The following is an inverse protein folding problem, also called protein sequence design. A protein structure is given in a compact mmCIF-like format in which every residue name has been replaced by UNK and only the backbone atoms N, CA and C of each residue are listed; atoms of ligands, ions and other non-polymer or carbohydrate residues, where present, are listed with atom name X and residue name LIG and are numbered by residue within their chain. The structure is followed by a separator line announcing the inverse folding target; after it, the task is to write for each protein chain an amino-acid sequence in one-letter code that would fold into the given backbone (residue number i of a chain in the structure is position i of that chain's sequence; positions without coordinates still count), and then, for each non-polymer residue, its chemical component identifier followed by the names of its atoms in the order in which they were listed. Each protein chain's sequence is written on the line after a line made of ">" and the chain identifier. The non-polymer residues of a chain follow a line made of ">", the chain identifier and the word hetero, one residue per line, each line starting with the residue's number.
data_IF_684976165153
#
_entry.id   IF_684976165153
#
_cell.length_a   1.000
_cell.length_b   1.000
_cell.length_c   1.000
_cell.angle_alpha   90.00
_cell.angle_beta   90.00
_cell.angle_gamma   90.00
#
_symmetry.space_group_name_H-M   'P 1'
#
loop_
_entity.id
_entity.type
_entity.pdbx_description
1 polymer ?
#
# COMPACT_ATOMS: atom_id res chain seq x y z
N UNK A 1 12.09 36.03 -57.86
CA UNK A 1 12.78 36.06 -56.53
C UNK A 1 13.62 35.33 -56.67
N UNK A 2 13.32 33.99 -56.87
CA UNK A 2 13.96 32.43 -57.18
C UNK A 2 14.98 33.06 -58.32
N UNK A 3 15.25 33.23 -59.39
CA UNK A 3 15.71 33.29 -60.38
C UNK A 3 16.58 33.90 -60.34
N UNK A 4 16.49 35.46 -59.77
CA UNK A 4 17.22 36.38 -59.66
C UNK A 4 18.24 36.00 -58.68
N UNK A 5 18.34 35.23 -57.56
CA UNK A 5 18.66 34.60 -56.34
C UNK A 5 19.86 33.26 -57.46
N UNK A 6 19.66 32.91 -58.02
CA UNK A 6 19.95 31.44 -58.88
C UNK A 6 20.77 32.64 -59.82
N UNK A 7 20.64 32.85 -61.07
CA UNK A 7 21.34 33.84 -61.85
C UNK A 7 22.66 34.79 -60.99
N UNK A 8 22.55 35.48 -60.03
CA UNK A 8 23.55 35.78 -58.89
C UNK A 8 24.28 34.83 -58.36
N UNK A 9 24.37 33.66 -57.77
CA UNK A 9 25.09 32.54 -57.86
C UNK A 9 25.75 32.08 -58.79
N UNK A 10 24.85 32.21 -59.92
CA UNK A 10 25.58 31.65 -61.37
C UNK A 10 26.77 32.82 -61.80
N UNK A 11 26.35 33.79 -61.33
CA UNK A 11 27.79 34.88 -61.95
C UNK A 11 28.72 34.97 -61.00
N UNK A 12 28.50 34.73 -59.91
CA UNK A 12 29.50 34.91 -58.67
C UNK A 12 30.31 33.01 -58.99
N UNK A 13 29.53 32.20 -59.09
CA UNK A 13 30.45 30.93 -58.81
C UNK A 13 31.49 30.98 -60.20
N UNK A 14 31.11 31.46 -61.40
CA UNK A 14 32.09 31.85 -62.68
C UNK A 14 33.08 32.85 -62.49
N UNK A 15 32.81 34.19 -61.65
CA UNK A 15 33.61 34.95 -60.93
C UNK A 15 35.20 34.09 -60.47
N UNK A 16 34.24 33.44 -59.74
CA UNK A 16 34.91 32.24 -58.03
C UNK A 16 36.18 31.24 -59.00
N UNK A 17 34.91 30.46 -59.91
CA UNK A 17 36.32 29.76 -60.79
C UNK A 17 36.99 30.47 -61.82
N UNK A 18 37.12 31.80 -62.05
CA UNK A 18 38.16 32.54 -63.15
C UNK A 18 39.21 32.88 -61.60
N UNK A 19 39.11 33.21 -60.44
CA UNK A 19 39.58 33.78 -59.66
C UNK A 19 40.63 32.54 -59.14
N UNK A 20 40.02 31.33 -58.87
CA UNK A 20 40.35 30.03 -58.26
C UNK A 20 41.59 29.50 -59.46
N UNK A 21 41.49 29.98 -60.59
CA UNK A 21 42.50 29.37 -61.69
C UNK A 21 44.40 30.38 -60.80
N UNK A 22 43.93 31.93 -60.89
CA UNK A 22 44.82 32.37 -60.67
C UNK A 22 45.23 32.60 -59.25
N UNK A 23 44.57 31.92 -57.86
CA UNK A 23 45.19 31.83 -56.90
C UNK A 23 45.83 30.66 -56.61
N UNK A 24 47.43 31.12 -55.47
CA UNK A 24 48.24 30.14 -56.03
C UNK A 24 47.87 29.25 -55.06
N UNK A 25 48.24 27.99 -54.57
CA UNK A 25 47.73 26.72 -53.77
C UNK A 25 47.67 27.28 -52.50
N UNK A 26 48.30 28.12 -51.82
CA UNK A 26 48.57 28.68 -50.40
C UNK A 26 47.31 29.48 -50.37
N UNK A 27 46.93 30.28 -51.37
CA UNK A 27 45.62 30.95 -50.99
C UNK A 27 44.33 30.03 -50.62
N UNK A 28 44.29 29.12 -51.51
CA UNK A 28 43.15 27.68 -51.52
C UNK A 28 43.18 26.77 -50.20
N UNK A 29 44.33 26.82 -49.78
CA UNK A 29 45.03 26.25 -48.49
C UNK A 29 44.86 27.28 -47.09
N UNK A 30 44.91 28.60 -47.52
CA UNK A 30 44.73 29.26 -46.25
C UNK A 30 42.49 29.39 -46.41
N UNK A 31 41.99 29.45 -47.30
CA UNK A 31 40.72 29.67 -47.12
C UNK A 31 39.84 28.19 -46.75
N UNK A 32 40.39 27.06 -47.26
CA UNK A 32 40.40 25.63 -46.61
C UNK A 32 40.28 25.85 -44.84
N UNK A 33 41.64 26.34 -44.49
CA UNK A 33 41.87 26.07 -43.27
C UNK A 33 41.04 27.03 -41.97
N UNK A 34 40.41 28.32 -42.48
CA UNK A 34 39.02 28.95 -42.51
C UNK A 34 38.10 28.52 -42.05
N UNK A 35 37.66 28.10 -43.22
CA UNK A 35 36.37 27.45 -43.12
C UNK A 35 36.27 26.00 -42.38
N UNK A 36 37.14 25.30 -41.90
CA UNK A 36 37.34 23.98 -41.17
C UNK A 36 37.24 24.89 -39.61
N UNK A 37 37.91 26.18 -39.56
CA UNK A 37 37.78 26.82 -37.97
C UNK A 37 36.78 27.22 -38.00
N UNK A 38 35.78 27.82 -38.92
CA UNK A 38 34.71 28.69 -38.46
C UNK A 38 33.30 27.36 -38.06
N UNK A 39 33.76 26.23 -39.12
CA UNK A 39 32.70 25.05 -39.07
C UNK A 39 33.22 24.48 -37.03
N UNK A 40 34.50 24.35 -37.19
CA UNK A 40 34.93 23.95 -35.66
C UNK A 40 33.90 25.26 -34.37
N UNK A 41 34.54 26.20 -34.61
CA UNK A 41 33.69 27.39 -33.71
C UNK A 41 32.09 27.42 -33.34
N UNK A 42 31.85 27.00 -34.83
CA UNK A 42 29.74 26.92 -34.84
C UNK A 42 29.72 25.20 -34.23
N UNK A 43 30.29 24.63 -34.15
CA UNK A 43 30.02 23.07 -33.38
C UNK A 43 30.27 23.42 -32.02
N UNK A 44 31.25 23.90 -31.91
CA UNK A 44 31.97 24.27 -30.06
C UNK A 44 30.82 25.34 -29.84
N UNK A 45 30.32 26.71 -30.51
CA UNK A 45 29.19 27.39 -30.06
C UNK A 45 27.78 26.76 -29.84
N UNK A 46 27.24 25.88 -30.50
CA UNK A 46 26.10 25.04 -30.50
C UNK A 46 26.18 24.31 -29.17
N UNK A 47 27.47 23.60 -29.25
CA UNK A 47 27.53 22.51 -28.31
C UNK A 47 27.38 23.44 -26.35
N UNK A 48 28.15 24.58 -26.64
CA UNK A 48 27.87 25.05 -25.29
C UNK A 48 26.46 25.56 -24.44
N UNK A 49 25.71 26.14 -25.68
CA UNK A 49 24.74 26.55 -25.78
C UNK A 49 23.34 25.37 -24.99
N UNK A 50 23.65 24.05 -25.72
CA UNK A 50 22.94 22.61 -24.97
C UNK A 50 23.58 22.96 -23.90
N UNK A 51 24.84 22.86 -23.41
CA UNK A 51 25.68 22.63 -21.59
C UNK A 51 24.93 23.76 -20.44
N UNK A 52 24.83 24.92 -21.59
CA UNK A 52 24.15 26.05 -20.75
C UNK A 52 22.56 25.52 -20.58
N UNK A 53 21.90 24.82 -21.32
CA UNK A 53 20.56 24.40 -20.85
C UNK A 53 20.40 23.53 -20.13
N UNK A 54 21.48 22.07 -20.42
CA UNK A 54 21.48 21.17 -19.48
C UNK A 54 21.83 21.79 -18.30
N UNK A 55 22.64 22.69 -17.23
CA UNK A 55 22.95 22.79 -16.37
C UNK A 55 22.01 23.58 -15.62
N UNK A 56 20.83 24.56 -16.56
CA UNK A 56 19.72 25.42 -16.17
C UNK A 56 18.76 24.00 -15.54
N UNK A 57 18.73 22.80 -16.34
CA UNK A 57 17.44 21.99 -16.20
C UNK A 57 18.27 21.28 -15.17
N UNK A 58 19.25 20.59 -14.41
CA UNK A 58 19.81 20.15 -13.26
C UNK A 58 19.72 21.12 -12.52
N UNK A 59 19.88 22.02 -12.27
CA UNK A 59 19.55 23.13 -11.30
C UNK A 59 17.98 23.30 -10.72
N UNK A 60 16.98 23.37 -11.55
CA UNK A 60 15.97 22.93 -11.85
C UNK A 60 15.77 21.60 -10.97
N UNK A 61 15.86 21.03 -11.48
CA UNK A 61 15.51 19.18 -10.91
C UNK A 61 16.18 18.75 -9.13
N UNK A 62 17.46 19.75 -9.12
CA UNK A 62 18.14 19.95 -7.89
C UNK A 62 17.41 20.38 -7.15
N UNK A 63 16.28 21.49 -7.28
CA UNK A 63 16.07 22.26 -6.54
C UNK A 63 14.15 22.02 -6.53
N UNK A 64 14.13 20.66 -7.36
CA UNK A 64 12.56 20.26 -7.40
C UNK A 64 12.76 18.83 -5.86
N UNK A 65 13.98 18.34 -6.28
CA UNK A 65 14.08 17.35 -5.36
C UNK A 65 14.39 17.47 -4.09
N UNK A 66 15.06 18.59 -3.82
CA UNK A 66 14.78 19.25 -2.70
C UNK A 66 13.04 19.57 -1.72
N UNK A 67 12.80 20.38 -2.92
CA UNK A 67 11.72 20.32 -2.25
C UNK A 67 10.20 19.30 -1.51
N UNK A 68 10.90 18.02 -2.90
CA UNK A 68 10.13 16.69 -2.99
C UNK A 68 10.72 15.87 -1.10
N UNK A 69 11.76 16.19 -0.86
CA UNK A 69 12.46 15.95 0.36
C UNK A 69 11.68 16.48 1.51
N UNK A 70 11.48 17.64 1.49
CA UNK A 70 11.22 18.66 2.81
C UNK A 70 9.40 18.41 2.99
N UNK A 71 8.97 18.17 1.52
CA UNK A 71 7.58 17.70 1.75
C UNK A 71 6.93 16.69 2.16
N UNK A 72 8.26 15.63 2.07
CA UNK A 72 8.09 14.19 2.48
C UNK A 72 8.40 14.65 3.56
N UNK A 73 9.14 14.82 4.98
CA UNK A 73 9.81 14.65 5.80
C UNK A 73 8.53 15.82 6.70
N UNK A 74 8.23 16.77 5.87
CA UNK A 74 6.84 17.41 7.09
C UNK A 74 5.74 16.53 7.04
N UNK A 75 5.66 15.80 5.61
CA UNK A 75 4.27 14.72 6.14
C UNK A 75 4.71 13.37 7.05
N UNK A 76 5.91 12.89 6.82
CA UNK A 76 6.82 11.49 7.81
C UNK A 76 6.10 12.04 9.27
N UNK A 77 6.38 13.84 9.51
CA UNK A 77 6.65 13.95 11.33
C UNK A 77 4.97 13.91 11.65
N UNK A 78 4.23 14.65 10.27
CA UNK A 78 2.74 14.56 10.35
C UNK A 78 2.06 13.42 11.33
N UNK A 79 2.84 12.24 10.27
CA UNK A 79 2.06 10.33 10.47
C UNK A 79 2.32 10.42 11.71
N UNK A 80 3.49 9.96 11.84
CA UNK A 80 4.54 9.97 13.55
C UNK A 80 3.80 10.76 14.13
N UNK A 81 3.27 11.81 14.73
CA UNK A 81 2.31 12.29 15.62
C UNK A 81 0.68 11.76 15.86
N UNK A 82 0.37 11.29 14.57
CA UNK A 82 -0.91 10.74 14.55
C UNK A 82 -0.65 9.27 14.98
N UNK A 83 0.23 9.01 14.74
CA UNK A 83 0.01 7.50 14.95
C UNK A 83 0.42 7.25 16.58
N UNK A 84 1.33 8.17 17.46
CA UNK A 84 1.31 8.73 18.70
C UNK A 84 0.36 8.85 19.29
N UNK A 85 -0.73 9.59 18.66
CA UNK A 85 -2.13 10.13 19.34
C UNK A 85 -3.17 8.61 19.07
N UNK A 86 -3.11 8.50 18.39
CA UNK A 86 -3.59 6.91 18.10
C UNK A 86 -3.20 5.54 19.01
N UNK A 87 -1.70 5.52 19.45
CA UNK A 87 -1.25 4.72 20.36
C UNK A 87 -1.82 5.18 21.64
N UNK A 88 -2.12 6.47 21.89
CA UNK A 88 -2.22 6.61 23.06
C UNK A 88 -3.72 6.33 23.62
N UNK A 89 -4.81 6.84 22.73
CA UNK A 89 -5.56 6.62 22.37
C UNK A 89 -6.54 4.94 22.51
N UNK A 90 -5.96 4.20 22.03
CA UNK A 90 -5.78 2.81 22.02
C UNK A 90 -5.56 2.08 23.53
N UNK A 91 -4.52 2.40 24.45
CA UNK A 91 -4.07 2.67 25.74
C UNK A 91 -5.09 2.96 26.58
N UNK A 92 -5.70 4.27 26.10
CA UNK A 92 -7.04 4.42 27.09
C UNK A 92 -8.32 3.55 26.81
N UNK A 93 -8.71 3.10 25.74
CA UNK A 93 -9.61 2.32 25.48
C UNK A 93 -9.24 0.84 26.10
N UNK A 94 -8.32 0.16 26.04
CA UNK A 94 -7.58 -1.02 26.75
C UNK A 94 -8.18 -0.86 27.96
N UNK A 95 -7.50 0.12 28.72
CA UNK A 95 -7.63 0.86 30.59
C UNK A 95 -9.03 0.45 30.51
N UNK A 96 -9.97 1.11 30.01
CA UNK A 96 -11.51 1.42 30.20
C UNK A 96 -12.04 -0.11 29.86
N UNK A 97 -11.72 -1.00 29.01
CA UNK A 97 -12.22 -2.42 28.75
C UNK A 97 -11.40 -3.82 29.91
N UNK A 98 -10.59 -3.14 30.56
CA UNK A 98 -10.34 -3.77 32.00
C UNK A 98 -11.17 -3.37 32.81
N UNK A 99 -11.31 -2.47 33.08
CA UNK A 99 -12.16 -1.67 34.76
C UNK A 99 -13.45 -2.07 33.95
N UNK A 100 -14.15 -2.09 33.01
CA UNK A 100 -15.80 -2.59 32.47
C UNK A 100 -15.48 -4.36 32.76
N UNK A 101 -14.42 -5.04 32.63
CA UNK A 101 -14.62 -6.58 32.34
C UNK A 101 -14.53 -6.78 33.93
N UNK A 102 -13.43 -6.31 34.57
CA UNK A 102 -13.87 -6.37 36.48
C UNK A 102 -15.18 -6.05 37.21
N UNK A 103 -15.67 -4.94 36.45
CA UNK A 103 -17.22 -4.81 36.80
C UNK A 103 -18.13 -5.71 36.96
N UNK A 104 -18.15 -6.23 35.18
CA UNK A 104 -18.97 -7.38 35.35
C UNK A 104 -18.79 -8.98 35.83
N UNK A 105 -17.49 -8.87 35.76
CA UNK A 105 -17.12 -10.29 37.05
C UNK A 105 -17.45 -9.99 38.44
N UNK A 106 -17.65 -8.80 38.80
CA UNK A 106 -18.17 -8.15 40.25
C UNK A 106 -19.36 -8.74 40.28
N UNK A 107 -20.50 -8.31 39.23
CA UNK A 107 -22.08 -8.16 39.20
C UNK A 107 -22.31 -9.87 38.77
N UNK A 108 -21.68 -10.63 38.10
CA UNK A 108 -22.04 -11.98 37.90
C UNK A 108 -21.33 -12.81 38.96
N UNK A 109 -20.39 -12.17 40.10
CA UNK A 109 -20.14 -12.98 41.46
C UNK A 109 -21.50 -13.11 42.41
N UNK A 110 -22.10 -11.79 42.53
CA UNK A 110 -23.43 -11.09 43.43
C UNK A 110 -24.38 -11.83 42.86
N UNK A 111 -24.70 -11.76 41.54
CA UNK A 111 -25.62 -12.51 40.96
C UNK A 111 -25.78 -14.50 41.65
N UNK A 112 -24.25 -14.19 41.23
CA UNK A 112 -24.50 -15.78 41.45
C UNK A 112 -24.68 -16.27 43.24
N UNK A 113 -24.38 -15.00 44.15
CA UNK A 113 -24.56 -15.10 44.94
C UNK A 113 -25.85 -15.12 46.06
N UNK A 114 -27.03 -13.98 45.35
CA UNK A 114 -28.17 -14.09 45.38
C UNK A 114 -28.92 -14.80 45.07
N UNK A 115 -28.33 -15.80 44.14
CA UNK A 115 -29.25 -16.66 43.25
C UNK A 115 -29.36 -18.06 44.80
N UNK A 116 -28.18 -18.22 44.98
CA UNK A 116 -28.20 -19.35 46.56
C UNK A 116 -29.43 -19.46 47.62
N UNK A 117 -29.94 -17.75 47.97
CA UNK A 117 -31.33 -18.25 48.90
C UNK A 117 -31.95 -18.47 48.74
N UNK A 118 -32.74 -18.71 47.32
CA UNK A 118 -33.98 -19.02 47.08
C UNK A 118 -34.53 -20.27 46.45
N UNK A 119 -33.28 -21.30 45.89
CA UNK A 119 -33.30 -22.45 45.05
C UNK A 119 -32.11 -23.69 46.38
N UNK A 120 -32.64 -24.16 47.22
CA UNK A 120 -32.81 -25.48 47.38
C UNK A 120 -33.58 -26.16 46.84
N UNK A 121 -32.74 -26.98 45.76
CA UNK A 121 -32.65 -28.36 45.78
C UNK A 121 -32.27 -28.72 44.48
N UNK A 122 -31.43 -29.69 44.33
CA UNK A 122 -31.30 -30.87 43.57
C UNK A 122 -30.25 -30.21 42.27
N UNK A 123 -29.07 -30.64 41.94
CA UNK A 123 -27.87 -31.40 41.06
C UNK A 123 -27.53 -30.90 39.35
N UNK A 124 -26.46 -30.71 39.96
CA UNK A 124 -25.50 -31.53 39.17
C UNK A 124 -24.97 -30.68 38.21
N UNK A 125 -23.87 -30.09 37.75
CA UNK A 125 -23.02 -30.09 36.33
C UNK A 125 -23.69 -29.86 34.93
N UNK A 126 -23.97 -28.50 34.71
CA UNK A 126 -22.92 -28.28 33.51
C UNK A 126 -22.29 -26.56 33.24
N UNK A 127 -21.29 -26.91 33.27
CA UNK A 127 -20.16 -25.24 32.99
C UNK A 127 -20.35 -25.66 31.18
N UNK A 128 -21.06 -24.80 30.28
CA UNK A 128 -20.81 -24.52 28.91
C UNK A 128 -21.58 -23.71 28.03
N UNK A 129 -22.57 -23.27 28.85
CA UNK A 129 -23.39 -22.64 28.09
C UNK A 129 -23.25 -21.16 27.16
N UNK A 130 -22.04 -21.21 25.97
CA UNK A 130 -21.90 -20.46 24.99
C UNK A 130 -23.26 -20.17 24.36
N UNK A 131 -24.05 -18.85 24.61
CA UNK A 131 -24.91 -18.41 23.78
C UNK A 131 -24.91 -18.78 22.13
N UNK A 132 -25.84 -19.32 21.73
CA UNK A 132 -25.46 -19.93 20.38
C UNK A 132 -25.39 -18.71 19.57
N UNK A 133 -26.04 -17.00 20.26
CA UNK A 133 -25.79 -15.51 19.48
C UNK A 133 -24.26 -15.08 19.63
N UNK A 134 -23.23 -15.61 20.54
CA UNK A 134 -22.07 -15.38 20.58
C UNK A 134 -21.27 -15.67 19.83
N UNK A 135 -22.04 -17.29 19.46
CA UNK A 135 -20.81 -18.00 18.68
C UNK A 135 -21.26 -17.21 17.33
N UNK A 136 -22.33 -16.85 17.01
CA UNK A 136 -22.68 -16.30 15.63
C UNK A 136 -21.72 -15.31 15.10
N UNK A 137 -21.88 -13.99 16.34
CA UNK A 137 -20.94 -13.14 16.24
C UNK A 137 -19.49 -13.14 15.45
N UNK A 138 -19.14 -14.01 16.57
CA UNK A 138 -17.73 -14.59 17.20
C UNK A 138 -17.25 -15.28 15.19
N UNK A 139 -17.88 -16.36 15.06
CA UNK A 139 -17.69 -16.51 13.92
C UNK A 139 -17.65 -15.83 12.79
N UNK A 140 -18.66 -15.12 12.59
CA UNK A 140 -18.17 -14.27 11.50
C UNK A 140 -17.16 -12.83 11.90
N UNK A 141 -17.03 -12.67 12.67
CA UNK A 141 -15.66 -12.13 13.15
C UNK A 141 -14.38 -12.49 12.24
N UNK A 142 -14.27 -13.70 13.03
CA UNK A 142 -12.96 -14.97 12.49
C UNK A 142 -12.79 -15.09 11.09
N UNK A 143 -14.27 -14.98 10.05
CA UNK A 143 -14.22 -14.98 8.65
C UNK A 143 -13.62 -13.92 8.02
N UNK A 144 -14.32 -12.45 8.62
CA UNK A 144 -13.90 -11.26 8.42
C UNK A 144 -12.19 -10.82 8.57
N UNK A 145 -11.69 -11.73 9.17
CA UNK A 145 -10.48 -11.42 9.75
C UNK A 145 -9.71 -12.28 8.80
N UNK A 146 -9.68 -12.85 8.65
CA UNK A 146 -9.24 -14.27 7.39
C UNK A 146 -9.33 -13.26 6.26
N UNK A 147 -10.44 -13.02 5.71
CA UNK A 147 -10.70 -12.25 4.78
C UNK A 147 -9.77 -11.23 4.43
N UNK A 148 -9.47 -10.21 5.24
CA UNK A 148 -9.12 -9.30 5.19
C UNK A 148 -7.18 -10.19 5.36
N UNK A 149 -6.80 -10.76 5.97
CA UNK A 149 -5.59 -10.95 5.77
C UNK A 149 -4.89 -11.93 4.59
N UNK A 150 -5.98 -12.62 3.86
CA UNK A 150 -5.70 -13.30 3.11
C UNK A 150 -5.83 -13.40 1.74
N UNK A 151 -6.77 -12.00 1.67
CA UNK A 151 -6.78 -11.41 0.37
C UNK A 151 -7.71 -12.06 -0.35
N UNK A 152 -8.72 -12.69 0.44
CA UNK A 152 -9.83 -14.51 -0.57
C UNK A 152 -10.93 -13.46 -0.54
N UNK A 153 -11.62 -13.73 -1.57
CA UNK A 153 -13.03 -13.91 -1.61
C UNK A 153 -13.91 -14.16 -0.55
N UNK A 154 -15.37 -13.30 -0.25
CA UNK A 154 -15.93 -13.90 0.83
C UNK A 154 -16.63 -15.56 0.43
N UNK A 155 -16.62 -15.92 -1.01
CA UNK A 155 -17.39 -16.88 -1.64
C UNK A 155 -16.44 -18.14 -1.87
N UNK A 156 -14.91 -17.91 -1.60
CA UNK A 156 -13.99 -18.74 -1.69
C UNK A 156 -13.03 -19.73 0.10
N UNK A 157 -13.75 -18.04 0.68
CA UNK A 157 -13.63 -18.33 2.00
C UNK A 157 -14.77 -19.46 2.75
N UNK A 158 -16.13 -19.32 2.29
CA UNK A 158 -17.05 -20.36 2.49
C UNK A 158 -16.72 -22.00 2.09
N UNK A 159 -16.16 -22.01 1.01
CA UNK A 159 -15.84 -23.12 0.40
C UNK A 159 -14.84 -23.47 0.75
N UNK A 160 -13.69 -22.99 1.50
CA UNK A 160 -12.86 -23.43 2.47
C UNK A 160 -13.50 -23.80 3.18
N UNK A 161 -13.83 -23.14 4.32
CA UNK A 161 -14.72 -23.60 5.68
C UNK A 161 -15.86 -24.46 5.31
N UNK A 162 -16.59 -24.90 4.64
CA UNK A 162 -17.41 -26.14 3.94
C UNK A 162 -16.38 -27.37 3.76
N UNK A 163 -15.45 -27.34 3.80
CA UNK A 163 -14.93 -28.32 3.32
C UNK A 163 -13.58 -28.77 4.43
N UNK A 164 -13.45 -27.94 5.59
CA UNK A 164 -12.61 -27.91 6.55
C UNK A 164 -13.37 -28.52 7.82
N UNK A 165 -14.68 -28.09 7.99
CA UNK A 165 -15.79 -28.97 8.76
C UNK A 165 -16.80 -29.66 8.14
N UNK A 166 -16.82 -29.95 7.05
CA UNK A 166 -17.69 -31.05 6.21
C UNK A 166 -19.18 -30.75 6.24
N UNK A 167 -19.49 -29.26 6.21
CA UNK A 167 -21.05 -29.01 6.04
C UNK A 167 -21.17 -28.23 4.66
N UNK A 168 -22.40 -28.31 4.19
CA UNK A 168 -22.40 -27.61 2.76
C UNK A 168 -22.26 -25.94 2.54
N UNK A 169 -21.62 -25.58 1.77
CA UNK A 169 -21.24 -24.16 1.40
C UNK A 169 -22.70 -23.34 1.90
N UNK A 170 -23.49 -23.48 1.24
CA UNK A 170 -24.96 -22.26 1.64
C UNK A 170 -24.77 -23.13 3.19
N UNK A 171 -25.12 -23.91 4.07
CA UNK A 171 -25.12 -23.81 5.83
C UNK A 171 -24.02 -23.12 5.92
N UNK A 172 -23.27 -22.72 5.54
CA UNK A 172 -21.61 -21.75 6.17
C UNK A 172 -22.40 -20.33 5.95
N UNK A 173 -22.98 -20.21 4.47
CA UNK A 173 -23.40 -18.69 3.96
C UNK A 173 -24.09 -17.83 5.14
N UNK A 174 -25.24 -19.17 4.73
CA UNK A 174 -27.01 -19.11 6.08
C UNK A 174 -26.30 -18.93 7.66
N UNK A 175 -25.83 -19.58 7.98
CA UNK A 175 -25.21 -19.11 9.24
C UNK A 175 -24.49 -17.74 9.54
N UNK A 176 -23.76 -17.50 8.24
CA UNK A 176 -22.64 -15.97 8.50
C UNK A 176 -24.11 -14.97 8.23
N UNK A 177 -24.69 -15.32 7.37
CA UNK A 177 -25.86 -13.44 7.79
C UNK A 177 -26.53 -14.00 7.89
N UNK A 178 -26.84 -15.08 9.10
CA UNK A 178 -27.90 -15.02 10.22
C UNK A 178 -29.42 -15.45 9.19
N UNK A 179 -29.53 -16.19 8.12
CA UNK A 179 -30.60 -16.55 7.27
C UNK A 179 -31.68 -17.33 7.78
N UNK A 180 -31.06 -18.27 8.79
CA UNK A 180 -31.74 -19.44 9.12
C UNK A 180 -31.15 -20.07 10.73
N UNK A 181 -32.40 -20.76 11.35
CA UNK A 181 -31.90 -21.04 12.37
C UNK A 181 -30.70 -22.42 11.93
N UNK A 182 -29.92 -22.52 12.37
CA UNK A 182 -28.57 -23.77 12.34
C UNK A 182 -29.46 -25.13 13.06
N UNK A 183 -29.44 -26.03 12.78
CA UNK A 183 -29.05 -27.30 13.31
C UNK A 183 -28.26 -27.98 14.51
N UNK A 184 -28.05 -28.05 15.52
CA UNK A 184 -27.29 -28.59 16.91
C UNK A 184 -25.94 -28.99 15.94
N UNK A 185 -26.10 -29.91 14.97
CA UNK A 185 -24.97 -30.44 14.06
C UNK A 185 -24.17 -29.45 13.86
N UNK A 186 -24.63 -28.56 12.94
CA UNK A 186 -23.87 -27.50 12.43
C UNK A 186 -23.38 -26.27 13.36
N UNK A 187 -24.26 -25.83 14.81
CA UNK A 187 -23.49 -25.23 15.47
C UNK A 187 -22.20 -25.74 16.55
N UNK A 188 -22.64 -27.35 16.67
CA UNK A 188 -21.49 -27.84 17.64
C UNK A 188 -20.07 -28.14 16.14
N UNK A 189 -20.52 -28.16 14.82
CA UNK A 189 -19.31 -28.11 13.57
C UNK A 189 -18.70 -26.56 13.29
N UNK A 190 -19.31 -25.64 13.53
CA UNK A 190 -18.93 -24.38 13.48
C UNK A 190 -18.08 -23.78 14.80
N UNK A 191 -19.13 -24.30 16.03
CA UNK A 191 -17.77 -24.45 17.35
C UNK A 191 -16.72 -24.44 17.13
N UNK A 192 -16.51 -26.14 16.75
CA UNK A 192 -15.42 -26.71 16.37
C UNK A 192 -14.24 -25.98 15.75
N UNK A 193 -14.58 -24.72 14.75
CA UNK A 193 -13.95 -24.39 13.80
C UNK A 193 -13.90 -23.35 14.30
N UNK A 194 -14.05 -22.48 14.92
CA UNK A 194 -14.28 -20.85 15.58
C UNK A 194 -12.86 -21.51 16.79
N UNK A 195 -13.20 -22.67 17.49
CA UNK A 195 -12.18 -22.71 18.67
C UNK A 195 -10.62 -23.20 18.01
N UNK A 196 -10.82 -23.71 16.84
CA UNK A 196 -9.73 -23.87 15.86
C UNK A 196 -8.58 -22.85 15.28
N UNK A 197 -9.18 -22.25 14.97
CA UNK A 197 -8.79 -21.03 14.45
C UNK A 197 -8.45 -20.03 15.69
N UNK A 198 -9.58 -19.69 16.95
CA UNK A 198 -8.79 -18.95 18.18
C UNK A 198 -7.47 -19.12 18.75
N UNK A 199 -7.12 -20.38 18.26
CA UNK A 199 -5.83 -21.09 18.79
C UNK A 199 -4.81 -21.14 17.44
N UNK A 200 -5.14 -20.51 16.66
CA UNK A 200 -4.28 -20.57 15.32
C UNK A 200 -4.08 -18.69 15.42
N UNK A 201 -4.87 -18.07 15.90
CA UNK A 201 -4.60 -16.46 15.89
C UNK A 201 -4.24 -16.62 17.15
N UNK A 202 -4.01 -17.12 18.10
CA UNK A 202 -3.13 -16.47 19.38
C UNK A 202 -1.88 -17.04 19.31
N UNK A 203 -1.58 -17.93 18.25
CA UNK A 203 -0.38 -18.15 18.19
C UNK A 203 0.35 -17.24 16.81
N UNK A 204 0.03 -16.85 16.26
CA UNK A 204 0.18 -16.11 14.96
C UNK A 204 0.68 -14.70 15.18
N UNK A 205 -0.36 -14.14 16.76
CA UNK A 205 -0.10 -13.03 17.01
C UNK A 205 1.34 -12.78 17.97
N UNK A 206 1.88 -14.35 18.48
CA UNK A 206 2.74 -14.19 19.11
C UNK A 206 4.07 -14.91 18.45
N UNK A 207 3.68 -15.23 17.44
CA UNK A 207 5.11 -15.33 16.22
C UNK A 207 5.49 -14.00 15.71
N UNK A 208 4.39 -12.77 14.87
CA UNK A 208 4.85 -11.78 14.97
C UNK A 208 5.24 -10.44 16.26
N UNK A 209 5.13 -11.01 17.26
CA UNK A 209 5.58 -9.85 18.18
C UNK A 209 7.27 -10.59 18.34
N UNK A 210 7.09 -12.08 18.61
CA UNK A 210 8.81 -12.29 18.24
C UNK A 210 9.82 -11.97 16.82
N UNK A 211 8.94 -12.32 15.54
CA UNK A 211 10.15 -11.73 14.86
C UNK A 211 10.32 -10.21 14.38
N UNK A 212 9.53 -9.58 15.74
CA UNK A 212 9.98 -8.10 16.11
C UNK A 212 10.58 -7.39 16.61
N UNK A 213 11.07 -8.24 17.57
CA UNK A 213 12.11 -7.81 18.33
C UNK A 213 13.79 -8.28 18.04
#
# INVERSE_FOLDING_TARGET
>A
MLALIYDNLRQSNLKIDMVQNDLSENTKNFYFVLACLFFLWHKISSTSQKIEEILALSNNIRNDISRIRETSQIENERIKRTIADLKTSSERIEGAILVLSDKINEIREADTNQGLNQFSTTNGANTGQTNSATLRDEFKSLVDQKIAMESRSLNSMFDQIASTINISKSTVYNYYHRKTNPRETTVNEIRRWVNGERRNNNLNNLYLILMNV
#
